data_IF_168567871219
#
_entry.id   IF_168567871219
#
_cell.length_a   1.000
_cell.length_b   1.000
_cell.length_c   1.000
_cell.angle_alpha   90.00
_cell.angle_beta   90.00
_cell.angle_gamma   90.00
#
_symmetry.space_group_name_H-M   'P 1'
#
loop_
_entity.id
_entity.type
_entity.pdbx_description
1 polymer ?
#
# COMPACT_ATOMS: atom_id res chain seq x y z
N UNK A 1 1.91 -6.31 -44.58
CA UNK A 1 3.63 -5.92 -44.48
C UNK A 1 3.75 -4.55 -44.14
N UNK A 2 3.12 -3.83 -44.55
CA UNK A 2 3.71 -2.15 -44.19
C UNK A 2 3.39 -1.94 -42.01
N UNK A 3 1.95 -2.15 -42.32
CA UNK A 3 0.74 -2.12 -40.87
C UNK A 3 1.95 -2.99 -39.70
N UNK A 4 2.61 -4.23 -40.27
CA UNK A 4 3.45 -4.95 -39.11
C UNK A 4 4.28 -4.66 -38.82
N UNK A 5 5.28 -4.14 -39.76
CA UNK A 5 6.31 -2.78 -39.41
C UNK A 5 6.27 -1.75 -38.66
N UNK A 6 4.65 -0.72 -39.34
CA UNK A 6 4.75 -0.29 -38.23
C UNK A 6 4.22 -0.28 -36.81
N UNK A 7 3.40 -0.98 -36.31
CA UNK A 7 3.16 -2.24 -35.20
C UNK A 7 4.54 -1.88 -34.18
N UNK A 8 5.29 -2.72 -35.15
CA UNK A 8 6.87 -3.36 -34.52
C UNK A 8 7.39 -2.35 -33.88
N UNK A 9 7.63 -1.40 -34.97
CA UNK A 9 8.31 -0.13 -34.55
C UNK A 9 7.79 0.56 -33.15
N UNK A 10 6.58 0.67 -33.24
CA UNK A 10 5.54 1.28 -31.88
C UNK A 10 6.18 0.15 -30.85
N UNK A 11 5.86 -0.51 -31.21
CA UNK A 11 6.45 -1.64 -30.08
C UNK A 11 7.76 -0.89 -29.14
N UNK A 12 8.73 -1.14 -30.32
CA UNK A 12 9.78 -0.89 -29.91
C UNK A 12 10.21 0.47 -29.25
N UNK A 13 9.65 1.61 -29.81
CA UNK A 13 10.05 2.80 -28.97
C UNK A 13 9.15 2.86 -27.72
N UNK A 14 7.97 2.06 -27.47
CA UNK A 14 6.93 1.73 -26.23
C UNK A 14 7.86 1.27 -24.95
N UNK A 15 8.50 0.16 -25.68
CA UNK A 15 9.29 -0.93 -24.99
C UNK A 15 10.92 0.02 -24.84
N UNK A 16 11.33 1.00 -25.16
CA UNK A 16 12.60 2.07 -25.18
C UNK A 16 12.52 2.45 -23.66
N UNK A 17 11.13 3.44 -23.72
CA UNK A 17 10.79 4.46 -23.25
C UNK A 17 10.48 3.90 -21.64
N UNK A 18 9.80 3.03 -21.87
CA UNK A 18 9.37 2.20 -20.38
C UNK A 18 10.54 1.35 -19.74
N UNK A 19 11.16 0.76 -20.49
CA UNK A 19 12.64 0.62 -20.23
C UNK A 19 13.51 1.59 -19.62
N UNK A 20 13.27 2.41 -19.70
CA UNK A 20 13.88 4.10 -19.68
C UNK A 20 13.81 4.63 -18.24
N UNK A 21 12.26 4.57 -17.93
CA UNK A 21 11.81 4.91 -16.84
C UNK A 21 12.12 4.00 -15.69
N UNK A 22 11.67 3.02 -15.91
CA UNK A 22 12.39 1.50 -15.20
C UNK A 22 13.89 1.79 -14.61
N UNK A 23 14.38 1.41 -15.15
CA UNK A 23 15.80 1.97 -14.83
C UNK A 23 16.60 3.01 -14.22
N UNK A 24 15.50 4.03 -14.59
CA UNK A 24 15.99 5.60 -13.28
C UNK A 24 15.09 5.03 -12.13
N UNK A 25 13.87 4.84 -12.13
CA UNK A 25 13.10 4.53 -10.91
C UNK A 25 13.74 3.37 -10.19
N UNK A 26 14.34 2.38 -10.47
CA UNK A 26 15.33 0.95 -9.76
C UNK A 26 16.63 2.13 -9.07
N UNK A 27 17.40 2.77 -10.23
CA UNK A 27 18.37 3.61 -9.93
C UNK A 27 18.30 4.64 -8.80
N UNK A 28 17.37 5.36 -8.78
CA UNK A 28 17.09 6.24 -7.91
C UNK A 28 16.87 5.56 -6.41
N UNK A 29 15.80 4.64 -6.55
CA UNK A 29 15.71 3.41 -5.56
C UNK A 29 16.93 2.95 -4.88
N UNK A 30 17.55 2.77 -5.72
CA UNK A 30 19.14 2.09 -5.00
C UNK A 30 20.01 3.03 -4.45
N UNK A 31 20.09 4.23 -5.11
CA UNK A 31 20.62 5.48 -4.68
C UNK A 31 20.29 6.37 -3.17
N UNK A 32 18.89 6.38 -2.48
CA UNK A 32 18.37 6.52 -1.49
C UNK A 32 18.48 5.27 -0.28
N UNK A 33 18.37 4.01 -1.27
CA UNK A 33 18.95 2.76 -0.14
C UNK A 33 20.14 3.15 0.40
N UNK A 34 21.21 3.48 -0.63
CA UNK A 34 22.70 3.45 0.35
C UNK A 34 22.69 4.67 0.83
N UNK A 35 21.84 6.03 0.82
CA UNK A 35 21.99 6.75 1.64
C UNK A 35 20.84 6.24 3.33
N UNK A 36 19.79 5.93 3.21
CA UNK A 36 19.51 5.37 4.05
C UNK A 36 20.53 4.53 5.13
N UNK A 37 20.92 3.19 4.10
CA UNK A 37 22.03 2.42 5.00
C UNK A 37 23.38 3.10 5.92
N UNK A 38 24.04 4.11 5.54
CA UNK A 38 24.81 4.59 5.93
C UNK A 38 24.24 5.91 7.17
N UNK A 39 23.06 6.05 7.26
CA UNK A 39 22.67 6.88 8.59
C UNK A 39 20.90 6.44 8.30
N UNK A 40 20.74 5.42 9.21
CA UNK A 40 19.43 5.08 9.62
C UNK A 40 18.34 5.71 9.77
N UNK A 41 19.01 6.56 11.20
CA UNK A 41 17.84 7.61 12.21
C UNK A 41 18.19 8.61 11.65
N UNK A 42 18.46 9.06 10.84
CA UNK A 42 18.34 10.57 10.05
C UNK A 42 17.73 10.50 8.77
N UNK A 43 17.86 9.32 8.14
CA UNK A 43 17.47 9.67 6.33
C UNK A 43 16.25 8.55 6.25
N UNK A 44 15.36 9.35 6.66
CA UNK A 44 14.11 9.38 6.60
C UNK A 44 13.51 9.23 5.32
N UNK A 45 13.64 10.91 4.66
CA UNK A 45 13.11 10.97 3.15
C UNK A 45 13.70 10.21 2.09
N UNK A 46 15.17 9.64 2.81
CA UNK A 46 15.69 8.51 1.54
C UNK A 46 15.01 7.36 1.59
N UNK A 47 14.70 6.65 2.82
CA UNK A 47 13.92 6.05 2.95
C UNK A 47 12.68 5.66 2.34
N UNK A 48 11.88 6.99 2.53
CA UNK A 48 10.63 7.43 1.91
C UNK A 48 11.11 7.04 0.81
N UNK A 49 11.65 7.64 -0.32
CA UNK A 49 11.83 7.18 -1.49
C UNK A 49 12.05 6.10 -2.23
N UNK A 50 12.99 5.70 -1.19
CA UNK A 50 13.55 3.93 -1.48
C UNK A 50 12.42 3.30 -1.92
N UNK A 51 11.72 3.71 -0.38
CA UNK A 51 9.97 2.57 -0.29
C UNK A 51 9.01 2.96 -1.43
N UNK A 52 9.12 4.08 -1.61
CA UNK A 52 7.67 4.42 -2.50
C UNK A 52 8.55 4.40 -4.14
N UNK A 53 9.77 4.21 -4.65
CA UNK A 53 10.38 3.79 -5.53
C UNK A 53 9.75 1.80 -5.88
N UNK A 54 10.70 1.40 -5.08
CA UNK A 54 10.54 -0.06 -4.76
C UNK A 54 9.18 -0.49 -4.59
N UNK A 55 8.31 0.35 -4.31
CA UNK A 55 6.91 -0.47 -4.33
C UNK A 55 6.53 -0.17 -5.45
N UNK A 56 6.53 0.97 -6.34
CA UNK A 56 6.24 1.26 -7.66
C UNK A 56 6.57 0.40 -8.53
N UNK A 57 7.88 -0.20 -8.86
CA UNK A 57 8.52 -1.12 -9.47
C UNK A 57 8.05 -2.20 -8.78
N UNK A 58 7.83 -3.37 -7.75
CA UNK A 58 7.19 -4.32 -7.20
C UNK A 58 5.44 -4.45 -7.64
N UNK A 59 4.94 -3.28 -7.68
CA UNK A 59 3.43 -3.53 -7.89
C UNK A 59 3.47 -4.00 -10.01
N UNK A 60 4.03 -3.25 -10.72
CA UNK A 60 4.61 -3.58 -12.40
C UNK A 60 4.98 -5.05 -12.35
N UNK A 61 6.35 -5.57 -11.64
CA UNK A 61 6.93 -6.61 -12.39
C UNK A 61 7.26 -7.87 -11.60
N UNK A 62 6.45 -7.60 -10.51
CA UNK A 62 5.99 -8.74 -9.46
C UNK A 62 7.25 -9.55 -8.81
N UNK A 63 8.57 -8.62 -8.47
CA UNK A 63 9.28 -9.68 -8.22
C UNK A 63 9.71 -10.21 -6.76
N UNK A 64 10.35 -11.14 -6.93
CA UNK A 64 10.83 -11.55 -5.28
C UNK A 64 12.15 -10.90 -4.65
N UNK A 65 12.83 -10.32 -5.39
CA UNK A 65 14.44 -9.38 -5.20
C UNK A 65 13.62 -8.25 -4.52
N UNK A 66 12.75 -7.47 -5.33
CA UNK A 66 11.77 -6.18 -4.49
C UNK A 66 11.02 -6.25 -3.92
N UNK A 67 10.41 -7.64 -3.25
CA UNK A 67 10.00 -8.32 -2.14
C UNK A 67 10.63 -8.03 -1.01
N UNK A 68 11.58 -8.76 -1.10
CA UNK A 68 12.65 -8.93 -0.62
C UNK A 68 13.56 -7.96 0.37
N UNK A 69 13.85 -6.82 -0.20
CA UNK A 69 14.24 -5.00 -0.46
C UNK A 69 13.10 -4.58 0.49
N UNK A 70 11.66 -4.41 -0.25
CA UNK A 70 10.90 -3.82 0.81
C UNK A 70 10.56 -4.13 2.64
N UNK A 71 10.69 -5.81 2.15
CA UNK A 71 10.21 -6.19 3.90
C UNK A 71 11.36 -5.95 4.23
N UNK A 72 12.38 -5.96 4.00
CA UNK A 72 13.93 -5.37 5.00
C UNK A 72 13.86 -3.91 5.05
N UNK A 73 13.28 -3.13 4.46
CA UNK A 73 13.44 -1.66 4.72
C UNK A 73 11.75 -1.18 5.42
N UNK A 74 10.85 -1.85 5.05
CA UNK A 74 9.49 -1.47 6.33
C UNK A 74 10.09 -2.26 7.40
N UNK A 75 10.45 -2.97 8.02
CA UNK A 75 10.75 -3.83 9.34
C UNK A 75 11.84 -2.92 9.83
N UNK A 76 13.06 -2.29 8.68
CA UNK A 76 13.84 -1.55 9.73
C UNK A 76 12.64 0.32 10.26
N UNK A 77 12.23 0.49 9.16
CA UNK A 77 11.13 2.08 9.12
C UNK A 77 10.60 1.56 10.46
N UNK A 78 10.01 0.39 10.56
CA UNK A 78 9.06 0.04 11.73
C UNK A 78 10.22 0.28 13.30
N UNK A 79 11.10 -0.52 13.18
CA UNK A 79 12.00 0.24 14.35
C UNK A 79 12.60 1.36 14.65
N UNK A 80 12.89 2.05 13.18
CA UNK A 80 12.90 3.46 13.82
C UNK A 80 11.95 3.99 13.97
N UNK A 81 10.61 3.96 13.32
CA UNK A 81 9.52 4.52 13.99
C UNK A 81 9.12 4.43 15.54
N UNK A 82 9.41 3.32 16.57
CA UNK A 82 9.33 2.98 17.53
C UNK A 82 9.99 3.75 18.27
N UNK A 83 11.30 3.94 18.21
CA UNK A 83 11.59 4.64 18.99
C UNK A 83 12.01 6.71 18.57
N UNK A 84 11.53 7.17 17.17
CA UNK A 84 11.55 8.01 16.74
C UNK A 84 10.03 8.42 16.38
N UNK A 85 9.42 8.91 17.21
CA UNK A 85 7.85 9.17 16.80
C UNK A 85 7.77 10.25 15.67
N UNK A 86 9.24 10.98 15.33
CA UNK A 86 8.76 11.78 13.40
C UNK A 86 9.18 11.14 12.58
N UNK A 87 9.61 10.12 12.98
CA UNK A 87 9.78 8.65 11.57
C UNK A 87 8.26 7.89 11.49
N UNK A 88 7.99 8.35 10.11
CA UNK A 88 6.27 7.82 9.63
C UNK A 88 6.83 6.81 8.72
N UNK A 89 6.60 5.70 8.91
CA UNK A 89 6.78 4.47 8.20
C UNK A 89 5.60 4.26 7.32
N UNK A 90 5.54 4.87 5.97
CA UNK A 90 4.16 5.08 5.24
C UNK A 90 3.90 3.60 4.41
N UNK A 91 3.25 3.23 4.15
CA UNK A 91 2.52 1.94 3.30
C UNK A 91 2.65 3.05 1.77
N UNK A 92 2.83 2.19 0.77
CA UNK A 92 2.04 2.64 -0.70
C UNK A 92 1.76 1.66 -1.79
N UNK A 93 0.50 2.15 -2.32
CA UNK A 93 0.14 1.00 -3.31
C UNK A 93 -0.15 1.76 -4.87
N UNK A 94 -0.21 1.25 -5.88
CA UNK A 94 -0.32 1.83 -7.06
C UNK A 94 -1.27 0.82 -7.88
N UNK A 95 -2.07 1.27 -8.62
CA UNK A 95 -2.83 0.91 -9.94
C UNK A 95 -2.14 0.77 -10.78
N UNK A 96 -2.12 -0.31 -11.39
CA UNK A 96 -1.68 -1.09 -12.95
C UNK A 96 -2.02 -0.23 -13.88
N UNK A 97 -3.24 0.06 -14.24
CA UNK A 97 -4.35 -0.07 -15.57
C UNK A 97 -5.16 1.88 -14.90
N UNK A 98 -4.40 2.64 -13.90
CA UNK A 98 -4.88 3.70 -14.04
C UNK A 98 -3.55 4.65 -12.91
N UNK A 99 -3.30 5.33 -12.96
CA UNK A 99 -1.92 6.24 -12.75
C UNK A 99 -3.08 7.03 -10.69
N UNK A 100 -3.12 5.90 -10.46
CA UNK A 100 -3.81 6.15 -8.97
C UNK A 100 -2.57 5.72 -7.78
N UNK A 101 -2.45 6.58 -6.92
CA UNK A 101 -1.23 6.36 -6.22
C UNK A 101 -1.82 6.42 -4.53
N UNK A 102 -1.64 5.64 -4.04
CA UNK A 102 -1.99 5.40 -2.32
C UNK A 102 -1.60 5.50 -1.02
N UNK A 103 -1.23 6.35 -0.46
CA UNK A 103 -0.27 6.56 0.84
C UNK A 103 -0.94 6.45 1.70
N UNK A 104 -0.37 5.37 2.77
CA UNK A 104 -1.34 4.74 4.02
C UNK A 104 0.04 4.95 5.38
N UNK A 105 -0.77 5.40 6.33
CA UNK A 105 -0.19 5.49 7.47
C UNK A 105 -0.93 4.47 8.69
N UNK A 106 -0.60 3.92 9.40
CA UNK A 106 -0.91 3.46 10.68
C UNK A 106 -0.62 4.43 11.79
N UNK A 107 -1.58 4.53 12.40
CA UNK A 107 -2.17 5.16 13.47
C UNK A 107 -2.19 4.61 14.80
N UNK A 108 -2.08 3.84 15.13
CA UNK A 108 -2.44 2.90 15.77
C UNK A 108 -1.38 3.08 17.14
N UNK A 109 -0.38 2.92 16.88
CA UNK A 109 1.21 3.25 18.36
C UNK A 109 1.62 4.82 18.13
N UNK A 110 0.61 5.92 17.14
CA UNK A 110 0.54 7.03 16.98
C UNK A 110 0.17 7.87 18.25
N UNK A 111 1.41 8.76 18.97
CA UNK A 111 0.73 9.51 20.43
C UNK A 111 -0.13 10.41 20.36
N UNK A 112 -0.38 11.09 19.13
CA UNK A 112 -1.21 11.74 18.96
C UNK A 112 -2.80 11.40 18.50
N UNK A 113 -2.99 10.08 18.83
CA UNK A 113 -3.91 9.28 17.96
C UNK A 113 -4.61 8.65 19.26
N UNK A 114 -5.06 9.92 20.73
CA UNK A 114 -5.61 9.03 21.71
C UNK A 114 -7.26 9.00 21.51
N UNK A 115 -7.50 7.89 20.52
CA UNK A 115 -8.32 7.22 20.05
C UNK A 115 -8.43 6.33 21.77
N UNK A 116 -9.60 5.91 22.47
CA UNK A 116 -10.01 4.93 23.02
C UNK A 116 -10.64 4.04 22.28
N UNK A 117 -9.84 3.50 21.07
CA UNK A 117 -9.75 2.50 20.27
C UNK A 117 -9.92 1.35 21.13
N UNK A 118 -10.83 0.39 20.63
CA UNK A 118 -10.43 -1.20 21.12
C UNK A 118 -9.36 -1.56 20.67
N UNK A 119 -9.06 -3.05 21.42
CA UNK A 119 -8.03 -3.24 21.11
C UNK A 119 -7.38 -4.14 19.89
N UNK A 120 -8.53 -4.04 19.11
CA UNK A 120 -8.38 -5.09 17.56
C UNK A 120 -8.99 -4.03 17.06
N UNK A 121 -8.69 -2.76 16.75
CA UNK A 121 -9.30 -1.66 15.71
C UNK A 121 -7.31 -0.86 15.09
N UNK A 122 -7.80 -0.67 14.02
CA UNK A 122 -6.54 -0.09 13.73
C UNK A 122 -6.69 1.16 12.53
N UNK A 123 -6.62 1.92 13.29
CA UNK A 123 -6.95 3.85 12.27
C UNK A 123 -5.86 4.22 11.50
N UNK A 124 -5.83 4.22 10.00
CA UNK A 124 -5.71 4.26 8.87
C UNK A 124 -5.28 5.71 8.63
N UNK A 125 -4.21 6.54 8.97
CA UNK A 125 -4.45 8.04 7.82
C UNK A 125 -4.16 7.19 6.42
N UNK A 126 -5.00 7.79 5.24
CA UNK A 126 -4.56 7.19 4.02
C UNK A 126 -5.27 8.45 2.89
N UNK A 127 -4.11 8.51 2.34
CA UNK A 127 -3.60 9.98 0.74
C UNK A 127 -4.02 8.99 -0.29
N UNK A 128 -5.30 9.33 -1.13
CA UNK A 128 -5.34 9.22 -2.44
C UNK A 128 -5.08 10.33 -3.22
N UNK A 129 -4.20 9.79 -4.52
CA UNK A 129 -3.33 10.61 -5.20
C UNK A 129 -4.23 10.63 -6.43
N UNK A 130 -4.81 11.08 -7.54
CA UNK A 130 -5.56 10.97 -8.54
C UNK A 130 -4.09 11.53 -9.68
N UNK A 131 -3.19 10.88 -10.08
CA UNK A 131 -1.81 11.53 -10.56
C UNK A 131 -2.47 11.16 -12.18
N UNK A 132 -3.75 11.01 -12.70
CA UNK A 132 -4.18 10.90 -14.15
C UNK A 132 -4.48 12.48 -14.18
N UNK A 133 -5.57 12.28 -15.88
CA UNK A 133 -5.74 13.35 -16.41
C UNK A 133 -7.60 12.77 -16.34
N UNK A 134 -7.89 11.82 -15.28
CA UNK A 134 -9.70 11.92 -15.57
C UNK A 134 -10.27 12.34 -13.92
N UNK A 135 -11.35 12.84 -13.84
CA UNK A 135 -11.89 12.93 -12.59
C UNK A 135 -11.82 11.17 -12.09
N UNK A 136 -11.67 11.30 -10.60
CA UNK A 136 -12.53 9.75 -10.21
C UNK A 136 -13.70 10.64 -8.87
N UNK A 137 -14.71 9.96 -8.78
CA UNK A 137 -15.95 9.99 -7.96
C UNK A 137 -15.61 8.57 -7.13
N UNK A 138 -14.74 9.50 -5.90
CA UNK A 138 -14.80 8.55 -5.01
C UNK A 138 -15.96 7.93 -3.75
N UNK A 139 -16.94 8.47 -4.38
CA UNK A 139 -18.08 7.66 -3.83
C UNK A 139 -18.25 6.24 -3.93
N UNK A 140 -17.52 5.55 -5.27
CA UNK A 140 -18.30 4.35 -5.09
C UNK A 140 -17.18 3.77 -5.07
N UNK A 141 -15.69 4.13 -4.35
CA UNK A 141 -14.77 3.37 -3.46
C UNK A 141 -15.08 2.43 -2.64
N UNK A 142 -14.80 1.17 -2.73
CA UNK A 142 -14.68 0.02 -1.50
C UNK A 142 -12.90 0.24 -1.53
N UNK A 143 -13.23 -0.42 0.01
CA UNK A 143 -12.04 -0.68 1.05
C UNK A 143 -12.05 -2.01 1.38
N UNK A 144 -11.18 -2.52 1.75
CA UNK A 144 -10.98 -4.15 1.99
C UNK A 144 -9.73 -4.51 2.30
N UNK A 145 -9.50 -5.47 3.92
CA UNK A 145 -8.87 -5.48 4.02
C UNK A 145 -8.04 -7.13 4.62
N UNK A 146 -7.33 -7.79 3.86
CA UNK A 146 -7.13 -8.96 3.99
C UNK A 146 -6.18 -9.92 5.06
N UNK A 147 -7.17 -11.12 5.21
CA UNK A 147 -6.63 -11.40 6.23
C UNK A 147 -7.93 -12.37 7.86
N UNK A 148 -9.08 -11.30 7.21
CA UNK A 148 -10.34 -11.17 8.30
C UNK A 148 -10.90 -13.05 8.53
N UNK A 149 -10.92 -13.96 7.94
CA UNK A 149 -11.02 -15.64 8.45
C UNK A 149 -10.38 -16.98 8.24
N UNK A 150 -10.62 -17.75 8.95
CA UNK A 150 -9.73 -18.44 9.41
C UNK A 150 -9.94 -19.49 10.59
N UNK A 151 -11.08 -19.77 10.90
CA UNK A 151 -11.47 -20.67 12.34
C UNK A 151 -12.64 -20.75 12.60
N UNK A 152 -13.32 -22.00 13.29
CA UNK A 152 -14.68 -21.71 13.54
C UNK A 152 -15.37 -20.74 14.67
N UNK A 153 -16.56 -20.34 14.24
CA UNK A 153 -17.24 -19.98 15.03
C UNK A 153 -17.49 -19.95 16.72
N UNK A 154 -17.73 -18.95 17.23
CA UNK A 154 -18.32 -19.37 18.65
C UNK A 154 -19.47 -18.03 18.67
N UNK A 155 -20.54 -18.51 18.92
CA UNK A 155 -21.47 -17.09 19.17
C UNK A 155 -21.51 -16.67 20.34
N UNK A 156 -21.42 -15.55 20.36
CA UNK A 156 -22.00 -15.19 21.93
C UNK A 156 -22.81 -13.37 21.16
N UNK A 157 -24.01 -13.67 22.17
CA UNK A 157 -25.25 -13.09 22.05
C UNK A 157 -25.16 -11.93 21.82
N UNK A 158 -24.74 -10.69 21.18
CA UNK A 158 -25.24 -9.36 20.90
C UNK A 158 -25.60 -8.66 19.83
N UNK A 159 -25.66 -9.77 19.15
CA UNK A 159 -25.63 -9.02 17.22
C UNK A 159 -26.48 -8.12 16.87
N UNK A 160 -27.38 -7.32 17.40
CA UNK A 160 -27.88 -6.49 16.91
C UNK A 160 -26.88 -4.73 16.62
N UNK A 161 -26.36 -4.45 17.40
CA UNK A 161 -25.35 -2.94 17.48
C UNK A 161 -24.21 -3.18 16.70
N UNK A 162 -23.94 -4.49 16.65
CA UNK A 162 -22.30 -4.77 16.13
C UNK A 162 -22.26 -5.19 14.37
N UNK A 163 -23.27 -5.46 14.20
CA UNK A 163 -23.38 -6.13 13.03
C UNK A 163 -24.18 -4.98 11.73
N UNK A 164 -24.94 -3.32 12.50
CA UNK A 164 -25.01 -2.69 11.80
C UNK A 164 -23.24 -2.06 11.34
N UNK A 165 -22.29 -2.63 12.72
CA UNK A 165 -21.02 -1.45 12.60
C UNK A 165 -20.20 -2.15 11.76
N UNK A 166 -20.13 -3.37 11.24
CA UNK A 166 -18.93 -4.26 11.32
C UNK A 166 -18.90 -5.20 10.09
N UNK A 167 -20.12 -5.67 9.30
CA UNK A 167 -20.62 -6.42 8.48
C UNK A 167 -19.43 -6.55 7.47
N UNK A 168 -18.34 -7.32 7.23
CA UNK A 168 -17.36 -8.19 6.92
C UNK A 168 -16.85 -7.95 5.34
N UNK A 169 -17.66 -6.40 4.87
CA UNK A 169 -17.13 -5.55 3.99
C UNK A 169 -16.79 -4.02 4.76
N UNK A 170 -16.44 -3.24 5.07
CA UNK A 170 -17.03 -2.00 5.36
C UNK A 170 -17.47 -1.63 4.48
N UNK A 171 -18.55 -1.07 4.81
CA UNK A 171 -19.47 -0.73 3.70
C UNK A 171 -19.01 0.69 3.30
N UNK A 172 -18.61 0.56 1.86
CA UNK A 172 -18.28 1.96 1.18
C UNK A 172 -18.61 3.45 2.11
N UNK A 173 -17.89 4.20 2.45
CA UNK A 173 -17.70 4.77 3.53
C UNK A 173 -17.96 6.06 2.24
N UNK A 174 -19.06 6.57 1.76
CA UNK A 174 -19.15 7.00 0.40
C UNK A 174 -18.49 8.49 1.15
N UNK A 175 -17.52 8.96 0.07
CA UNK A 175 -16.76 9.82 0.11
C UNK A 175 -17.16 10.64 -0.85
N UNK A 176 -17.97 11.58 -0.28
CA UNK A 176 -18.52 12.28 -1.52
C UNK A 176 -17.65 13.53 -1.87
N UNK A 177 -16.73 12.85 -3.04
CA UNK A 177 -15.79 13.58 -3.19
C UNK A 177 -15.57 13.22 -4.80
N UNK A 178 -15.95 14.33 -6.01
CA UNK A 178 -15.26 14.17 -7.12
C UNK A 178 -13.44 14.65 -6.73
N UNK A 179 -12.51 13.36 -7.15
CA UNK A 179 -10.97 13.90 -7.00
C UNK A 179 -10.92 13.91 -8.42
N UNK A 180 -10.79 15.82 -8.50
CA UNK A 180 -10.24 16.13 -10.10
C UNK A 180 -8.62 15.15 -10.47
N UNK A 181 -8.09 15.49 -11.49
CA UNK A 181 -7.10 15.08 -11.87
C UNK A 181 -5.89 15.90 -11.31
N UNK A 182 -4.50 15.65 -10.79
CA UNK A 182 -3.94 15.85 -9.77
C UNK A 182 -3.86 16.42 -8.83
N UNK A 183 -5.05 15.82 -8.47
CA UNK A 183 -5.48 16.60 -6.89
C UNK A 183 -5.39 15.52 -5.83
N UNK A 184 -5.39 15.70 -4.65
CA UNK A 184 -5.60 14.62 -3.61
C UNK A 184 -6.67 14.66 -2.55
N UNK A 185 -6.74 13.43 -1.84
CA UNK A 185 -7.59 13.76 -0.78
C UNK A 185 -7.20 13.06 0.17
N UNK A 186 -7.09 13.60 1.46
CA UNK A 186 -6.52 12.74 2.85
C UNK A 186 -7.66 12.46 4.26
N UNK A 187 -8.00 11.36 4.51
CA UNK A 187 -9.38 10.81 5.30
C UNK A 187 -8.50 9.34 6.42
N UNK A 188 -9.46 9.91 7.16
CA UNK A 188 -9.30 8.55 8.68
C UNK A 188 -9.99 7.40 8.10
N UNK A 189 -9.74 5.77 8.27
CA UNK A 189 -10.47 5.35 8.31
C UNK A 189 -10.27 4.00 9.17
N UNK A 190 -11.14 3.59 10.00
CA UNK A 190 -10.83 2.58 11.32
C UNK A 190 -11.41 0.83 10.96
N UNK A 191 -10.11 0.22 10.49
CA UNK A 191 -10.90 -0.99 10.76
C UNK A 191 -10.79 -1.46 11.76
N UNK A 192 -11.67 -3.10 11.76
CA UNK A 192 -11.55 -3.84 12.97
C UNK A 192 -11.17 -4.77 12.34
N UNK A 193 -10.36 -5.61 12.83
CA UNK A 193 -9.75 -6.55 12.54
C UNK A 193 -9.70 -7.90 13.41
N UNK A 194 -9.73 -9.29 12.83
CA UNK A 194 -9.47 -10.55 13.54
C UNK A 194 -7.99 -10.51 14.42
N UNK A 195 -7.96 -11.99 15.35
CA UNK A 195 -6.47 -12.18 15.58
C UNK A 195 -5.46 -11.76 14.43
N UNK A 196 -5.68 -11.80 13.50
CA UNK A 196 -4.37 -11.55 12.26
C UNK A 196 -4.12 -10.20 12.29
N UNK A 197 -2.64 -9.77 12.03
CA UNK A 197 -1.89 -8.63 11.31
C UNK A 197 -2.28 -8.65 9.99
N UNK A 198 -3.08 -7.27 9.75
CA UNK A 198 -3.02 -6.88 7.90
C UNK A 198 -2.12 -7.22 7.11
N UNK A 199 -2.21 -7.97 5.95
CA UNK A 199 -1.59 -8.33 5.29
C UNK A 199 -1.63 -7.07 3.91
N UNK A 200 -2.72 -7.11 2.94
CA UNK A 200 -3.34 -6.24 1.97
C UNK A 200 -4.10 -5.25 2.25
N UNK A 201 -4.30 -4.15 2.27
CA UNK A 201 -5.57 -3.36 1.98
C UNK A 201 -5.70 -3.32 0.64
N UNK A 202 -6.64 -3.39 -0.32
CA UNK A 202 -6.87 -3.23 -1.50
C UNK A 202 -8.40 -2.16 -1.36
N UNK A 203 -8.27 -1.51 -2.72
CA UNK A 203 -8.97 -0.40 -2.94
C UNK A 203 -9.62 -0.60 -4.28
N UNK A 204 -10.66 -0.09 -4.18
CA UNK A 204 -11.69 -0.72 -5.46
C UNK A 204 -12.65 0.82 -6.10
N UNK A 205 -12.31 1.10 -7.09
CA UNK A 205 -12.83 2.49 -7.55
C UNK A 205 -13.14 1.93 -9.44
N UNK A 206 -14.63 1.40 -9.34
CA UNK A 206 -15.18 0.69 -10.46
C UNK A 206 -13.99 0.03 -11.14
N UNK A 207 -13.31 0.29 -12.41
CA UNK A 207 -12.10 -0.41 -12.97
C UNK A 207 -11.17 -0.68 -12.16
N UNK A 208 -10.76 0.44 -11.21
CA UNK A 208 -9.31 0.64 -11.14
C UNK A 208 -9.57 -0.18 -9.81
N UNK A 209 -8.71 -1.07 -9.66
CA UNK A 209 -8.27 -1.65 -8.56
C UNK A 209 -6.50 -1.66 -7.89
N UNK A 210 -6.13 -1.38 -6.50
CA UNK A 210 -5.06 -1.18 -6.06
C UNK A 210 -4.91 -1.98 -4.51
N UNK A 211 -3.65 -2.30 -4.65
CA UNK A 211 -3.02 -2.80 -3.61
C UNK A 211 -2.34 -2.31 -2.91
N UNK A 212 -2.37 -1.73 -1.25
CA UNK A 212 -1.31 -1.26 -0.42
C UNK A 212 -1.15 -3.11 0.73
N UNK A 213 0.03 -2.87 0.33
CA UNK A 213 0.72 -4.19 0.92
C UNK A 213 1.71 -3.85 1.93
N UNK A 214 1.32 -4.62 3.28
CA UNK A 214 2.08 -4.34 4.46
C UNK A 214 3.04 -5.10 4.89
N UNK A 215 4.30 -4.89 4.21
CA UNK A 215 5.31 -5.87 3.78
C UNK A 215 5.89 -6.60 4.85
N UNK A 216 6.41 -5.55 6.62
CA UNK A 216 6.51 -6.17 7.66
C UNK A 216 5.38 -7.28 8.22
N UNK A 217 4.14 -7.21 7.75
CA UNK A 217 3.54 -8.94 7.98
C UNK A 217 3.75 -9.89 6.62
N UNK A 218 4.84 -9.70 6.09
CA UNK A 218 4.72 -11.00 5.19
C UNK A 218 5.68 -11.49 5.65
N UNK A 219 5.96 -12.77 5.69
CA UNK A 219 6.63 -14.10 6.17
C UNK A 219 7.69 -14.49 4.69
N UNK A 220 8.63 -14.32 4.49
CA UNK A 220 9.72 -14.65 3.81
C UNK A 220 10.12 -15.89 3.62
N UNK A 221 10.00 -16.75 4.57
CA UNK A 221 10.08 -18.33 4.19
C UNK A 221 8.79 -19.11 4.68
N UNK A 222 8.51 -19.99 3.91
CA UNK A 222 7.84 -21.19 4.38
C UNK A 222 8.69 -21.90 5.41
N UNK A 223 7.73 -22.17 6.98
CA UNK A 223 8.65 -23.09 7.90
C UNK A 223 8.94 -24.57 6.90
N UNK A 224 7.95 -24.94 6.31
CA UNK A 224 8.40 -26.28 5.42
C UNK A 224 9.24 -26.16 4.54
N UNK A 225 10.35 -25.01 4.02
CA UNK A 225 11.33 -25.66 3.03
C UNK A 225 12.59 -25.77 3.47
N UNK A 226 12.62 -27.39 4.47
CA UNK A 226 13.71 -27.52 4.38
C UNK A 226 14.61 -27.50 2.98
N UNK A 227 15.49 -27.44 2.74
CA UNK A 227 16.65 -27.71 2.16
C UNK A 227 16.65 -29.31 2.06
N UNK A 228 16.37 -28.88 0.94
CA UNK A 228 17.10 -30.47 -0.25
C UNK A 228 18.18 -30.35 -0.70
#
# INVERSE_FOLDING_TARGET
MRLFLFLLLIILIFSFTWAEDTNLLLKVAQEQENIFWQNKENSYISWNIAVDNYTKLYQVYNNTKLQEKLVRLHIEGALINKKNLNFFNFHYGYSTNYPLKVILLNLKDYPKFDLPIFNKTIPFFITIQNLGDKDLDLNKTKFYLENVSGGQEVLLNNEQIYRDLLKESVPAIPINKVLKAKDSFSFIIIFSYNNRAPKILRIENGNTQLNVIFFENIILIDPNSTTG
#
